data_IF_933943450958
#
_entry.id   IF_933943450958
#
_cell.length_a   1.000
_cell.length_b   1.000
_cell.length_c   1.000
_cell.angle_alpha   90.00
_cell.angle_beta   90.00
_cell.angle_gamma   90.00
#
_symmetry.space_group_name_H-M   'P 1'
#
loop_
_entity.id
_entity.type
_entity.pdbx_description
1 polymer ?
#
# COMPACT_ATOMS: atom_id res chain seq x y z
N UNK A 1 20.23 5.80 31.71
CA UNK A 1 20.96 6.87 31.05
C UNK A 1 19.81 7.91 31.52
N UNK A 2 20.26 8.45 32.15
CA UNK A 2 19.32 9.85 31.73
C UNK A 2 19.01 11.20 30.71
N UNK A 3 18.27 11.23 29.92
CA UNK A 3 18.41 12.16 28.98
C UNK A 3 18.26 13.51 29.69
N UNK A 4 18.32 14.81 29.07
CA UNK A 4 18.49 16.14 29.81
C UNK A 4 17.49 16.93 28.81
N UNK A 5 16.95 17.57 29.27
CA UNK A 5 15.87 18.55 28.61
C UNK A 5 16.59 18.94 27.56
N UNK A 6 18.01 19.85 27.77
CA UNK A 6 19.11 20.19 26.99
C UNK A 6 19.19 19.60 25.86
N UNK A 7 19.39 18.40 25.87
CA UNK A 7 19.80 17.38 24.86
C UNK A 7 18.44 17.09 23.80
N UNK A 8 17.28 17.18 24.44
CA UNK A 8 16.23 16.73 23.72
C UNK A 8 15.81 18.60 22.88
N UNK A 9 16.15 19.51 23.45
CA UNK A 9 15.96 20.82 22.48
C UNK A 9 17.00 21.01 21.89
N UNK A 10 17.99 20.47 22.04
CA UNK A 10 19.73 20.23 20.70
C UNK A 10 18.80 19.25 19.30
N UNK A 11 18.06 18.56 20.44
CA UNK A 11 17.78 17.48 19.32
C UNK A 11 16.85 18.02 18.48
N UNK A 12 15.24 18.58 18.73
CA UNK A 12 14.46 19.49 17.87
C UNK A 12 15.49 20.33 16.83
N UNK A 13 16.31 21.07 17.84
CA UNK A 13 17.03 22.31 17.04
C UNK A 13 17.63 21.84 15.90
N UNK A 14 17.87 20.08 15.83
CA UNK A 14 19.05 19.66 15.06
C UNK A 14 20.33 19.81 15.37
N UNK A 15 20.90 20.31 16.17
CA UNK A 15 22.24 20.77 16.26
C UNK A 15 22.86 19.51 17.37
N UNK A 16 22.93 18.25 16.91
CA UNK A 16 23.06 17.34 17.89
C UNK A 16 24.14 16.46 17.20
N UNK A 17 24.86 15.62 17.59
CA UNK A 17 25.81 14.46 17.09
C UNK A 17 25.35 13.28 16.67
N UNK A 18 25.77 12.37 15.95
CA UNK A 18 25.22 11.21 15.14
C UNK A 18 24.99 10.70 16.25
N UNK A 19 26.00 10.01 17.54
CA UNK A 19 26.12 9.85 18.51
C UNK A 19 24.55 9.85 19.74
N UNK A 20 24.64 11.39 19.67
CA UNK A 20 23.55 11.83 20.62
C UNK A 20 22.37 11.87 20.03
N UNK A 21 22.52 11.86 18.95
CA UNK A 21 20.77 11.26 18.22
C UNK A 21 20.36 10.09 18.56
N UNK A 22 21.04 9.19 18.24
CA UNK A 22 20.71 7.31 18.59
C UNK A 22 20.61 7.55 19.80
N UNK A 23 21.62 8.58 20.71
CA UNK A 23 20.74 7.98 22.26
C UNK A 23 19.59 8.62 22.46
N UNK A 24 18.99 9.71 22.22
CA UNK A 24 18.07 10.43 22.02
C UNK A 24 16.47 9.40 21.27
N UNK A 25 16.53 8.90 19.89
CA UNK A 25 15.81 8.14 19.43
C UNK A 25 15.41 6.79 20.30
N UNK A 26 16.63 5.97 20.92
CA UNK A 26 16.84 4.87 21.63
C UNK A 26 15.48 5.41 22.97
N UNK A 27 15.89 6.33 23.54
CA UNK A 27 15.29 7.39 25.13
C UNK A 27 13.91 7.24 24.87
N UNK A 28 13.43 8.15 23.62
CA UNK A 28 11.79 8.28 22.58
C UNK A 28 11.09 6.98 22.62
N UNK A 29 12.03 6.07 21.69
CA UNK A 29 11.49 3.90 21.37
C UNK A 29 10.79 4.02 23.02
N UNK A 30 11.11 4.67 24.25
CA UNK A 30 11.23 4.17 25.67
C UNK A 30 9.81 4.66 26.14
N UNK A 31 9.34 5.54 25.28
CA UNK A 31 8.75 6.79 26.75
C UNK A 31 8.06 7.83 25.18
N UNK A 32 7.12 7.03 24.80
CA UNK A 32 6.03 7.73 23.69
C UNK A 32 5.81 9.13 23.56
N UNK A 33 5.14 9.16 25.21
CA UNK A 33 4.24 10.66 25.20
C UNK A 33 5.29 11.54 25.10
N UNK A 34 6.88 11.58 25.46
CA UNK A 34 7.64 12.52 25.52
C UNK A 34 7.95 12.49 23.71
N UNK A 35 8.22 11.26 23.06
CA UNK A 35 7.94 11.17 21.38
C UNK A 35 6.90 12.40 20.82
N UNK A 36 5.79 11.93 21.31
CA UNK A 36 4.59 12.96 20.72
C UNK A 36 4.45 14.33 21.17
N UNK A 37 5.57 14.82 22.14
CA UNK A 37 5.75 16.25 22.59
C UNK A 37 6.91 16.68 21.64
N UNK A 38 8.46 15.94 21.56
CA UNK A 38 9.37 16.29 20.74
C UNK A 38 8.64 16.53 18.66
N UNK A 39 8.02 15.51 18.85
CA UNK A 39 7.47 16.05 17.62
C UNK A 39 6.15 16.73 17.35
N UNK A 40 5.52 17.59 18.34
CA UNK A 40 4.35 18.37 18.31
C UNK A 40 5.66 19.66 18.42
N UNK A 41 6.54 19.95 18.95
CA UNK A 41 7.73 20.83 18.42
C UNK A 41 8.17 21.20 17.87
N UNK A 42 8.91 19.74 17.49
CA UNK A 42 9.39 20.01 15.82
C UNK A 42 8.57 20.53 14.62
N UNK A 43 7.48 20.14 14.77
CA UNK A 43 5.91 20.11 13.97
C UNK A 43 5.33 22.11 14.13
N UNK A 44 6.18 23.35 14.48
CA UNK A 44 6.48 25.01 14.34
C UNK A 44 6.99 24.80 12.84
N UNK A 45 5.99 25.03 12.23
CA UNK A 45 5.79 25.09 10.70
C UNK A 45 6.94 24.70 9.61
N UNK A 46 6.36 23.57 9.04
CA UNK A 46 6.60 23.63 7.29
C UNK A 46 5.11 22.87 6.84
N UNK A 47 4.53 23.60 6.38
CA UNK A 47 3.24 23.00 5.57
C UNK A 47 3.57 22.13 4.53
N UNK A 48 3.75 20.89 5.18
CA UNK A 48 4.10 19.95 3.72
C UNK A 48 2.61 19.77 2.76
N UNK A 49 2.29 21.02 2.26
CA UNK A 49 1.36 21.04 0.99
C UNK A 49 2.06 21.61 -0.07
N UNK A 50 3.13 21.75 0.18
CA UNK A 50 4.01 21.87 -1.47
C UNK A 50 4.20 20.40 -1.76
N UNK A 51 3.24 20.12 -2.49
CA UNK A 51 3.80 19.17 -3.92
C UNK A 51 4.90 19.91 -4.45
N UNK A 52 5.90 18.37 -4.24
CA UNK A 52 7.14 18.12 -4.59
C UNK A 52 6.81 18.43 -6.16
N UNK A 53 6.45 18.71 -6.75
CA UNK A 53 6.21 19.06 -8.61
C UNK A 53 7.81 18.33 -8.77
N UNK A 54 7.78 16.82 -9.06
CA UNK A 54 8.66 16.30 -9.40
C UNK A 54 7.98 15.34 -10.68
N UNK A 55 8.26 16.25 -11.28
CA UNK A 55 8.25 15.70 -12.66
C UNK A 55 7.91 14.53 -13.04
N UNK A 56 5.99 14.40 -14.09
CA UNK A 56 5.86 13.29 -14.68
C UNK A 56 6.16 12.22 -15.12
N UNK A 57 5.69 11.01 -14.07
CA UNK A 57 5.51 9.79 -14.15
C UNK A 57 4.62 8.76 -13.04
N UNK A 58 3.89 9.30 -12.39
CA UNK A 58 3.87 8.97 -11.04
C UNK A 58 1.93 8.32 -11.26
N UNK A 59 1.34 8.28 -12.47
CA UNK A 59 0.29 7.45 -13.02
C UNK A 59 0.44 5.85 -13.30
N UNK A 60 1.54 5.92 -13.97
CA UNK A 60 1.68 4.51 -14.60
C UNK A 60 2.39 3.23 -13.71
N UNK A 61 3.27 3.95 -12.61
CA UNK A 61 4.12 3.41 -11.69
C UNK A 61 3.32 2.68 -10.20
N UNK A 62 2.51 3.50 -10.19
CA UNK A 62 1.51 3.25 -8.87
C UNK A 62 0.44 1.77 -9.67
N UNK A 63 0.00 1.55 -10.54
CA UNK A 63 -0.82 0.41 -11.10
C UNK A 63 0.50 -0.82 -10.98
N UNK A 64 1.73 -0.83 -11.29
CA UNK A 64 2.70 -1.87 -11.57
C UNK A 64 3.17 -1.68 -10.03
N UNK A 65 3.23 -0.71 -8.95
CA UNK A 65 3.77 -1.15 -7.86
C UNK A 65 3.41 -2.27 -7.02
N UNK A 66 1.86 -1.84 -6.79
CA UNK A 66 0.93 -3.26 -6.39
C UNK A 66 0.76 -4.20 -6.78
N UNK A 67 0.68 -4.45 -8.34
CA UNK A 67 0.93 -6.07 -9.27
C UNK A 67 1.93 -6.57 -8.45
N UNK A 68 3.39 -5.50 -8.51
CA UNK A 68 4.75 -6.59 -8.03
C UNK A 68 4.16 -6.75 -6.82
N UNK A 69 3.93 -6.18 -5.59
CA UNK A 69 3.81 -6.48 -4.27
C UNK A 69 2.83 -7.75 -3.89
N UNK A 70 1.36 -7.53 -4.23
CA UNK A 70 0.51 -8.17 -4.69
C UNK A 70 0.84 -9.87 -5.04
N UNK A 71 1.93 -9.92 -6.67
CA UNK A 71 2.70 -10.99 -6.94
C UNK A 71 3.43 -11.58 -5.94
N UNK A 72 4.38 -11.22 -5.42
CA UNK A 72 5.79 -11.27 -4.23
C UNK A 72 4.68 -12.26 -2.81
N UNK A 73 3.50 -11.44 -2.90
CA UNK A 73 3.31 -11.76 -1.13
C UNK A 73 2.19 -12.86 -1.87
N UNK A 74 1.99 -13.25 -3.00
CA UNK A 74 0.99 -14.73 -3.92
C UNK A 74 2.36 -15.77 -3.59
N UNK A 75 3.60 -15.49 -4.01
CA UNK A 75 4.24 -16.28 -4.06
C UNK A 75 4.62 -17.25 -2.38
N UNK A 76 4.70 -16.19 -1.35
CA UNK A 76 4.44 -17.10 0.16
C UNK A 76 3.51 -17.38 0.61
N UNK A 77 2.49 -17.18 -0.20
CA UNK A 77 0.74 -17.47 0.63
C UNK A 77 0.49 -18.64 0.58
N UNK A 78 0.24 -19.51 1.55
CA UNK A 78 -0.01 -21.05 1.65
C UNK A 78 -1.26 -21.68 0.79
N UNK A 79 -0.27 -22.66 0.09
CA UNK A 79 -0.99 -23.10 -1.32
C UNK A 79 -2.03 -24.17 -0.59
N UNK A 80 -3.32 -23.62 0.26
CA UNK A 80 -4.52 -23.84 0.71
C UNK A 80 -4.85 -24.61 -0.73
N UNK A 81 -5.01 -25.71 -1.05
CA UNK A 81 -5.82 -26.10 -2.01
C UNK A 81 -7.86 -25.92 -1.78
N UNK A 82 -7.94 -25.21 -2.26
CA UNK A 82 -9.54 -24.71 -2.36
C UNK A 82 -9.61 -25.75 -3.70
N UNK A 83 -10.11 -27.24 -2.56
CA UNK A 83 -11.36 -27.17 -3.57
C UNK A 83 -12.54 -26.79 -3.88
N UNK A 84 -12.11 -26.10 -5.14
CA UNK A 84 -13.42 -25.58 -5.45
C UNK A 84 -14.31 -26.57 -5.79
N UNK A 85 -15.41 -26.97 -5.29
CA UNK A 85 -16.80 -27.25 -5.15
C UNK A 85 -17.17 -26.52 -6.15
N UNK A 86 -16.73 -26.66 -7.51
CA UNK A 86 -17.58 -26.73 -8.75
C UNK A 86 -18.62 -27.06 -8.75
N UNK A 87 -19.88 -25.96 -8.69
CA UNK A 87 -21.14 -26.42 -8.32
C UNK A 87 -20.88 -26.63 -9.90
N UNK A 88 -21.53 -28.19 -10.49
CA UNK A 88 -21.33 -28.51 -11.53
C UNK A 88 -22.70 -27.75 -12.48
N UNK A 89 -23.67 -27.33 -11.90
CA UNK A 89 -24.61 -26.63 -12.37
C UNK A 89 -24.49 -25.46 -13.10
N UNK A 90 -23.50 -24.84 -12.17
CA UNK A 90 -23.60 -23.53 -12.67
C UNK A 90 -22.27 -23.44 -13.81
N UNK A 91 -21.44 -24.18 -14.14
CA UNK A 91 -21.12 -24.75 -15.73
C UNK A 91 -21.51 -24.77 -16.49
N UNK A 92 -22.49 -25.67 -16.31
CA UNK A 92 -24.00 -26.15 -16.99
C UNK A 92 -24.52 -25.24 -17.80
N UNK A 93 -25.23 -24.11 -16.50
CA UNK A 93 -25.52 -23.30 -16.92
C UNK A 93 -24.95 -22.00 -17.95
N UNK A 94 -23.91 -21.61 -17.81
CA UNK A 94 -22.76 -21.14 -18.87
C UNK A 94 -22.94 -21.19 -20.07
N UNK A 95 -22.61 -22.59 -20.09
CA UNK A 95 -22.65 -23.03 -21.13
C UNK A 95 -23.67 -23.68 -22.25
N UNK A 96 -24.97 -23.67 -21.68
CA UNK A 96 -26.07 -23.82 -22.06
C UNK A 96 -26.13 -22.08 -22.64
N UNK A 97 -26.03 -21.11 -21.93
CA UNK A 97 -26.29 -19.41 -22.07
C UNK A 97 -25.21 -19.34 -23.18
N UNK A 98 -23.29 -19.59 -23.58
CA UNK A 98 -23.16 -19.24 -24.67
C UNK A 98 -23.46 -19.83 -25.91
N UNK A 99 -24.08 -21.22 -25.56
CA UNK A 99 -24.20 -22.16 -26.55
C UNK A 99 -25.64 -21.39 -26.79
N UNK A 100 -26.78 -21.00 -26.92
CA UNK A 100 -27.91 -19.85 -26.75
C UNK A 100 -27.49 -18.84 -28.03
N UNK A 101 -26.38 -17.99 -27.21
CA UNK A 101 -25.93 -16.40 -27.45
C UNK A 101 -25.07 -17.17 -29.03
N UNK A 102 -24.59 -18.08 -29.39
CA UNK A 102 -23.90 -18.70 -30.23
C UNK A 102 -24.79 -18.49 -31.43
N UNK A 103 -25.88 -19.28 -31.08
CA UNK A 103 -27.10 -19.65 -32.38
C UNK A 103 -28.05 -18.53 -32.76
N UNK A 104 -28.12 -17.35 -31.44
CA UNK A 104 -28.67 -16.61 -32.11
C UNK A 104 -27.62 -15.83 -32.97
N UNK A 105 -27.19 -15.71 -32.89
CA UNK A 105 -25.69 -15.03 -33.97
C UNK A 105 -25.58 -15.26 -35.29
N UNK A 106 -25.86 -16.99 -35.47
CA UNK A 106 -26.24 -17.66 -36.69
C UNK A 106 -26.97 -17.48 -36.97
N UNK A 107 -28.18 -17.73 -36.26
CA UNK A 107 -30.00 -17.13 -36.96
C UNK A 107 -29.87 -15.77 -37.45
N UNK A 108 -29.09 -14.88 -36.98
CA UNK A 108 -29.22 -13.24 -36.95
C UNK A 108 -28.15 -12.83 -38.47
N UNK A 109 -26.90 -13.53 -38.69
CA UNK A 109 -26.16 -13.80 -39.93
C UNK A 109 -27.21 -14.52 -41.56
N UNK A 110 -28.08 -15.50 -40.83
CA UNK A 110 -28.74 -16.26 -41.80
C UNK A 110 -30.06 -15.27 -42.44
N UNK A 111 -30.79 -14.30 -41.64
CA UNK A 111 -31.35 -13.55 -41.88
C UNK A 111 -30.96 -12.75 -42.33
N UNK A 112 -30.12 -12.20 -42.83
CA UNK A 112 -29.70 -11.03 -42.92
C UNK A 112 -28.70 -11.26 -44.39
N UNK A 113 -28.54 -12.38 -45.39
CA UNK A 113 -28.69 -13.16 -46.56
C UNK A 113 -29.60 -12.37 -47.44
#
# INVERSE_FOLDING_TARGET
MEITDELIAAYIDGNVTTEERLQVRRYLSVYPEEQDLVLALMDEVEDYSEVVDGESATALQKEQSFTDIAYAAAAFAPRKAISYGTNSNVLMNKSRERHLRMSALWDELQENE
#
